data_IF_214250588149
#
_entry.id   IF_214250588149
#
_cell.length_a   1.000
_cell.length_b   1.000
_cell.length_c   1.000
_cell.angle_alpha   90.00
_cell.angle_beta   90.00
_cell.angle_gamma   90.00
#
_symmetry.space_group_name_H-M   'P 1'
#
loop_
_entity.id
_entity.type
_entity.pdbx_description
1 polymer ?
#
# COMPACT_ATOMS: atom_id res chain seq x y z
N UNK A 1 -11.97 29.94 0.85
CA UNK A 1 -12.74 30.68 -0.26
C UNK A 1 -13.86 31.06 0.32
N UNK A 2 -14.66 29.49 0.27
CA UNK A 2 -15.89 29.80 0.69
C UNK A 2 -16.33 30.41 1.67
N UNK A 3 -15.72 30.54 2.92
CA UNK A 3 -15.62 31.03 4.24
C UNK A 3 -15.35 32.21 4.24
N UNK A 4 -14.96 32.90 3.45
CA UNK A 4 -14.61 34.77 3.27
C UNK A 4 -15.69 34.78 2.68
N UNK A 5 -16.42 34.54 1.71
CA UNK A 5 -17.53 34.62 0.98
C UNK A 5 -18.81 34.64 1.96
N UNK A 6 -18.72 33.58 3.00
CA UNK A 6 -19.84 33.83 4.03
C UNK A 6 -19.19 34.93 5.18
N UNK A 7 -18.04 35.64 5.45
CA UNK A 7 -17.62 36.19 6.24
C UNK A 7 -18.07 37.54 5.57
N UNK A 8 -17.47 37.86 4.68
CA UNK A 8 -17.70 39.51 3.96
C UNK A 8 -19.40 39.41 3.80
N UNK A 9 -20.72 38.33 3.39
CA UNK A 9 -21.79 38.35 3.22
C UNK A 9 -22.35 38.61 4.82
N UNK A 10 -21.89 38.39 5.67
CA UNK A 10 -21.89 38.33 7.19
C UNK A 10 -21.75 39.76 7.81
N UNK A 11 -21.03 40.33 7.47
CA UNK A 11 -20.62 41.68 7.55
C UNK A 11 -21.46 42.89 6.89
N UNK A 12 -22.25 42.51 5.75
CA UNK A 12 -23.31 43.15 5.18
C UNK A 12 -22.89 44.81 4.39
N UNK A 13 -21.63 44.85 4.06
CA UNK A 13 -20.91 45.38 3.68
C UNK A 13 -20.42 45.37 1.72
N UNK A 14 -20.71 45.74 0.62
CA UNK A 14 -20.19 45.69 -0.31
C UNK A 14 -18.52 45.68 -0.72
N UNK A 15 -18.55 46.76 0.64
CA UNK A 15 -16.91 46.81 0.92
C UNK A 15 -15.64 45.98 1.06
N UNK A 16 -16.33 44.97 2.30
CA UNK A 16 -16.10 43.43 2.35
C UNK A 16 -15.90 42.60 1.48
N UNK A 17 -16.97 42.52 1.17
CA UNK A 17 -17.45 41.67 0.50
C UNK A 17 -16.47 41.52 -0.88
N UNK A 18 -16.21 42.40 -1.59
CA UNK A 18 -15.63 43.02 -2.39
C UNK A 18 -14.32 42.93 -2.38
N UNK A 19 -13.47 43.33 -1.21
CA UNK A 19 -12.07 43.12 -1.04
C UNK A 19 -12.18 41.22 -0.76
N UNK A 20 -13.25 40.78 0.05
CA UNK A 20 -12.73 39.40 0.32
C UNK A 20 -13.04 38.35 -0.86
N UNK A 21 -13.53 38.57 -1.93
CA UNK A 21 -13.26 38.05 -3.38
C UNK A 21 -12.18 38.34 -3.83
N UNK A 22 -11.72 39.69 -3.85
CA UNK A 22 -10.99 40.05 -4.76
C UNK A 22 -9.50 39.41 -3.87
N UNK A 23 -9.65 39.80 -3.25
CA UNK A 23 -8.00 39.49 -2.28
C UNK A 23 -7.61 38.04 -1.81
N UNK A 24 -8.85 37.23 -1.47
CA UNK A 24 -8.85 35.65 -0.38
C UNK A 24 -8.37 34.63 -1.32
N UNK A 25 -8.83 34.62 -2.68
CA UNK A 25 -8.64 33.53 -3.48
C UNK A 25 -7.03 33.44 -4.82
N UNK A 26 -6.57 35.28 -4.87
CA UNK A 26 -5.55 35.45 -4.65
C UNK A 26 -4.34 35.30 -3.54
N UNK A 27 -4.64 35.72 -2.07
CA UNK A 27 -3.63 35.96 -1.34
C UNK A 27 -3.29 33.91 -1.01
N UNK A 28 -4.03 32.85 -1.42
CA UNK A 28 -3.87 31.82 -0.84
C UNK A 28 -2.42 31.25 -2.00
N UNK A 29 -2.50 31.77 -2.75
CA UNK A 29 -1.49 31.76 -4.02
C UNK A 29 -0.14 32.45 -3.81
N UNK A 30 -0.66 33.88 -3.40
CA UNK A 30 -0.17 35.06 -3.40
C UNK A 30 0.88 34.66 -2.16
N UNK A 31 0.57 33.95 -1.18
CA UNK A 31 1.44 33.93 0.52
C UNK A 31 2.19 32.82 0.06
N UNK A 32 1.45 32.05 -0.31
CA UNK A 32 2.55 30.30 -0.78
C UNK A 32 3.92 31.01 -2.07
N UNK A 33 3.65 32.20 -2.72
CA UNK A 33 5.01 32.36 -3.63
C UNK A 33 5.39 33.59 -3.48
N UNK A 34 4.61 34.63 -2.42
CA UNK A 34 5.73 35.74 -2.01
C UNK A 34 5.13 35.99 -0.70
N UNK A 35 5.54 35.68 0.17
CA UNK A 35 5.42 36.00 1.90
C UNK A 35 5.84 37.54 1.97
N UNK A 36 6.08 38.74 0.90
CA UNK A 36 6.18 39.98 1.18
C UNK A 36 4.77 40.76 0.91
N UNK A 37 3.86 40.16 0.83
CA UNK A 37 2.48 40.82 0.55
C UNK A 37 1.80 41.50 2.04
N UNK A 38 2.39 40.44 2.89
CA UNK A 38 2.03 40.77 4.46
C UNK A 38 2.78 42.23 4.78
N UNK A 39 3.34 43.01 4.39
CA UNK A 39 4.33 44.54 4.30
C UNK A 39 3.44 45.46 3.21
N UNK A 40 2.87 45.33 2.87
CA UNK A 40 2.34 46.43 1.74
C UNK A 40 1.04 47.16 1.89
N UNK A 41 0.89 48.22 1.77
CA UNK A 41 -0.18 49.26 1.81
C UNK A 41 -1.47 48.79 1.79
N UNK A 42 -1.45 47.94 0.77
CA UNK A 42 -2.79 46.70 0.02
C UNK A 42 -2.64 46.11 1.27
N UNK A 43 -2.29 45.26 1.87
CA UNK A 43 -2.70 44.39 3.40
C UNK A 43 -3.38 45.16 4.38
N UNK A 44 -3.11 46.48 4.65
CA UNK A 44 -4.68 47.17 5.45
C UNK A 44 -5.57 46.21 5.35
N UNK A 45 -6.50 46.06 3.64
CA UNK A 45 -7.55 45.27 3.51
C UNK A 45 -7.37 44.06 3.14
N UNK A 46 -6.53 43.37 4.05
CA UNK A 46 -6.14 41.90 3.60
C UNK A 46 -7.48 41.66 5.66
N UNK A 47 -8.15 40.38 5.29
CA UNK A 47 -8.99 40.30 6.20
C UNK A 47 -8.76 39.29 6.88
N UNK A 48 -7.97 38.44 6.63
CA UNK A 48 -7.73 36.84 7.23
C UNK A 48 -5.80 36.69 6.82
N UNK A 49 -5.39 36.25 7.87
CA UNK A 49 -3.88 35.70 7.11
C UNK A 49 -3.61 34.24 6.24
N UNK A 50 -2.79 34.04 6.15
CA UNK A 50 -2.69 32.86 5.05
C UNK A 50 -3.14 31.26 5.52
N UNK A 51 -3.65 31.28 6.75
CA UNK A 51 -3.93 30.66 7.58
C UNK A 51 -5.86 30.68 7.73
N UNK A 52 -6.43 31.61 7.42
CA UNK A 52 -7.80 32.27 7.15
C UNK A 52 -8.05 32.63 8.52
N UNK A 53 -7.04 32.95 9.48
CA UNK A 53 -7.51 33.39 10.58
C UNK A 53 -7.66 35.12 10.62
N UNK A 54 -9.08 35.56 10.86
CA UNK A 54 -9.01 37.17 11.28
C UNK A 54 -7.78 38.23 11.46
N UNK A 55 -7.09 38.81 10.72
CA UNK A 55 -6.29 39.58 11.18
C UNK A 55 -6.61 41.00 11.70
N UNK A 56 -5.90 41.75 12.39
CA UNK A 56 -6.35 42.92 13.10
C UNK A 56 -7.11 44.03 12.59
N UNK A 57 -7.00 43.89 11.26
CA UNK A 57 -7.22 44.65 10.32
C UNK A 57 -8.94 44.70 9.91
N UNK A 58 -9.33 43.35 10.71
CA UNK A 58 -11.09 43.20 10.60
C UNK A 58 -11.33 43.69 12.20
N UNK A 59 -10.39 44.59 13.19
CA UNK A 59 -11.23 44.99 14.42
C UNK A 59 -11.71 46.64 13.61
N UNK A 60 -10.69 46.84 12.68
CA UNK A 60 -11.57 48.40 12.13
C UNK A 60 -12.60 48.36 11.32
N UNK A 61 -13.35 47.29 10.77
CA UNK A 61 -14.44 47.04 9.99
C UNK A 61 -15.33 46.78 11.55
N UNK A 62 -14.74 45.67 12.19
CA UNK A 62 -15.64 45.63 13.52
C UNK A 62 -16.35 46.71 14.14
N UNK A 63 -15.75 47.52 14.56
CA UNK A 63 -15.70 48.74 15.07
C UNK A 63 -16.57 49.74 14.24
N UNK A 64 -16.17 50.29 13.04
CA UNK A 64 -17.08 50.98 12.10
C UNK A 64 -18.79 50.51 11.69
N UNK A 65 -18.41 48.94 11.70
CA UNK A 65 -19.89 48.25 11.70
C UNK A 65 -20.76 48.46 13.20
N UNK A 66 -20.18 48.24 14.38
CA UNK A 66 -20.44 47.93 15.21
C UNK A 66 -21.61 48.98 16.18
N UNK A 67 -21.65 49.86 15.89
CA UNK A 67 -22.63 51.31 16.59
C UNK A 67 -24.35 51.06 16.71
N UNK A 68 -24.43 49.55 15.97
CA UNK A 68 -25.89 49.05 15.71
C UNK A 68 -25.93 47.37 15.77
N UNK A 69 -24.98 46.88 15.94
CA UNK A 69 -25.29 45.26 15.85
C UNK A 69 -26.10 44.62 17.09
N UNK A 70 -27.25 44.26 16.88
CA UNK A 70 -27.86 43.28 17.76
C UNK A 70 -27.47 41.74 18.00
N UNK A 71 -26.53 41.27 18.08
CA UNK A 71 -25.42 40.20 18.03
C UNK A 71 -23.95 40.40 17.89
N UNK A 72 -23.30 39.63 18.29
CA UNK A 72 -22.06 39.01 18.62
C UNK A 72 -21.89 38.17 17.97
N UNK A 73 -20.88 38.48 16.92
CA UNK A 73 -20.35 37.43 15.98
C UNK A 73 -19.04 36.67 16.36
N UNK A 74 -19.68 35.34 16.12
CA UNK A 74 -18.48 34.48 16.95
C UNK A 74 -18.07 33.33 16.04
N UNK A 75 -16.60 33.48 15.29
CA UNK A 75 -15.90 32.52 14.53
C UNK A 75 -15.55 31.39 15.36
N UNK A 76 -16.07 30.15 14.85
CA UNK A 76 -15.79 28.55 14.65
C UNK A 76 -14.50 28.11 13.93
N UNK A 77 -13.61 28.44 14.68
CA UNK A 77 -12.66 27.35 13.62
C UNK A 77 -12.52 25.90 14.17
N UNK A 78 -12.74 25.10 12.81
CA UNK A 78 -13.09 23.89 13.55
C UNK A 78 -11.44 23.60 12.79
N UNK A 79 -10.95 22.26 13.74
CA UNK A 79 -9.52 22.52 13.10
C UNK A 79 -8.95 20.68 13.52
N UNK A 80 -7.78 20.45 13.00
CA UNK A 80 -7.36 19.23 13.39
C UNK A 80 -6.65 19.84 14.53
N UNK A 81 -6.26 18.20 15.13
CA UNK A 81 -5.79 18.34 16.37
C UNK A 81 -3.86 18.70 16.42
N UNK A 82 -3.86 19.26 15.42
CA UNK A 82 -2.28 19.78 15.41
C UNK A 82 -2.91 21.45 14.97
N UNK A 83 -3.93 22.23 14.85
CA UNK A 83 -4.66 23.36 14.99
C UNK A 83 -4.30 23.54 13.51
N UNK A 84 -4.41 22.88 12.59
CA UNK A 84 -4.56 23.47 11.17
C UNK A 84 -6.09 23.22 10.87
N UNK A 85 -6.37 24.77 10.80
CA UNK A 85 -8.13 25.28 10.41
C UNK A 85 -8.53 24.08 9.11
N UNK A 86 -9.52 23.46 9.10
CA UNK A 86 -10.48 22.56 8.48
C UNK A 86 -11.10 23.35 7.46
N UNK A 87 -12.48 24.03 8.39
CA UNK A 87 -13.10 24.84 8.13
C UNK A 87 -13.75 25.93 9.30
N UNK A 88 -13.99 27.03 8.42
CA UNK A 88 -14.44 28.24 10.01
C UNK A 88 -16.08 28.09 9.62
N UNK A 89 -16.79 28.66 10.79
CA UNK A 89 -18.05 29.04 10.79
C UNK A 89 -18.91 30.59 11.52
N UNK A 90 -19.72 31.02 11.33
CA UNK A 90 -19.53 32.36 11.76
C UNK A 90 -21.08 32.16 12.27
N UNK A 91 -21.24 32.20 13.61
CA UNK A 91 -22.50 32.30 14.72
C UNK A 91 -22.87 33.36 15.39
N UNK A 92 -24.13 33.89 15.73
CA UNK A 92 -24.46 35.04 15.62
C UNK A 92 -25.31 34.90 17.47
N UNK A 93 -24.63 35.51 18.24
CA UNK A 93 -24.87 35.52 19.98
C UNK A 93 -25.59 37.11 20.13
N UNK A 94 -26.53 36.77 20.77
CA UNK A 94 -26.48 37.87 21.57
C UNK A 94 -25.81 38.18 22.63
N UNK A 95 -25.04 39.66 23.02
CA UNK A 95 -23.98 39.73 24.06
C UNK A 95 -24.89 39.45 25.45
N UNK A 96 -24.17 38.76 26.36
CA UNK A 96 -24.28 38.48 27.48
C UNK A 96 -25.18 36.75 27.29
N UNK A 97 -25.11 36.16 26.59
CA UNK A 97 -25.93 35.29 26.25
C UNK A 97 -25.09 34.27 25.66
N UNK A 98 -25.08 33.14 26.16
CA UNK A 98 -24.64 31.45 25.65
C UNK A 98 -25.45 30.88 25.09
N UNK A 99 -24.61 30.37 24.38
CA UNK A 99 -25.64 29.18 23.30
C UNK A 99 -24.66 27.96 22.93
N UNK A 100 -25.62 26.62 22.83
CA UNK A 100 -25.06 25.55 22.15
C UNK A 100 -25.33 25.33 20.89
N UNK A 101 -23.98 25.42 20.17
CA UNK A 101 -23.76 25.43 19.15
C UNK A 101 -23.08 23.54 18.96
N UNK A 102 -24.33 22.86 17.69
CA UNK A 102 -23.77 21.83 17.13
C UNK A 102 -22.90 21.72 16.43
N UNK A 103 -21.60 20.91 16.34
CA UNK A 103 -20.55 20.94 15.35
C UNK A 103 -20.85 19.88 14.05
N UNK A 104 -20.71 20.33 12.96
CA UNK A 104 -20.90 20.32 11.90
C UNK A 104 -20.28 18.78 11.72
N UNK A 105 -20.13 18.17 10.33
CA UNK A 105 -19.62 16.70 9.87
C UNK A 105 -18.73 17.33 8.94
N UNK A 106 -17.64 16.92 9.59
CA UNK A 106 -16.70 16.83 8.33
C UNK A 106 -15.65 15.70 7.69
N UNK A 107 -15.97 15.43 6.45
CA UNK A 107 -15.56 14.51 5.95
C UNK A 107 -14.61 13.99 6.20
N UNK A 108 -14.27 12.85 6.62
CA UNK A 108 -12.78 12.28 6.67
C UNK A 108 -12.17 12.40 8.41
N UNK A 109 -13.15 13.26 8.73
CA UNK A 109 -12.78 13.67 10.72
C UNK A 109 -13.52 13.29 11.51
N UNK A 110 -13.67 12.79 12.70
CA UNK A 110 -14.97 12.35 13.73
C UNK A 110 -14.05 13.73 14.42
N UNK A 111 -15.31 14.75 14.88
CA UNK A 111 -15.01 15.56 16.08
C UNK A 111 -15.03 14.88 17.58
N UNK A 112 -14.27 15.63 18.34
CA UNK A 112 -13.88 15.47 19.75
C UNK A 112 -15.14 15.43 20.49
N UNK A 113 -15.74 16.91 20.05
CA UNK A 113 -17.09 16.86 21.19
C UNK A 113 -18.63 17.07 20.03
N UNK A 114 -19.85 16.77 20.32
CA UNK A 114 -21.01 17.23 19.08
C UNK A 114 -21.70 18.83 19.19
N UNK A 115 -21.35 18.95 20.44
CA UNK A 115 -21.58 20.46 21.05
C UNK A 115 -19.99 21.25 21.27
N UNK A 116 -21.00 22.66 21.27
CA UNK A 116 -19.70 23.71 21.88
C UNK A 116 -20.70 24.62 22.82
N UNK A 117 -20.36 25.45 23.85
CA UNK A 117 -20.78 26.71 24.15
C UNK A 117 -20.11 27.24 23.80
N UNK A 118 -20.91 28.89 23.30
CA UNK A 118 -20.86 29.91 22.19
C UNK A 118 -21.05 30.97 23.02
N UNK A 119 -20.50 31.55 24.07
CA UNK A 119 -21.20 33.32 24.36
C UNK A 119 -20.70 34.42 23.82
N UNK A 120 -21.69 35.02 23.17
CA UNK A 120 -21.81 36.49 22.97
C UNK A 120 -21.04 36.92 24.15
N UNK A 121 -19.96 37.91 23.57
CA UNK A 121 -19.04 38.88 24.11
C UNK A 121 -19.75 40.38 23.78
N UNK A 122 -19.55 41.22 24.77
CA UNK A 122 -19.50 42.91 24.22
C UNK A 122 -18.48 43.19 23.19
N UNK A 123 -17.67 42.23 22.80
CA UNK A 123 -16.60 42.48 21.49
C UNK A 123 -17.28 41.81 20.49
N UNK A 124 -17.51 42.10 19.35
CA UNK A 124 -18.07 42.23 18.20
C UNK A 124 -17.92 40.30 17.13
N UNK A 125 -17.19 40.78 17.51
CA UNK A 125 -15.64 39.33 16.80
C UNK A 125 -15.08 38.86 17.81
N UNK A 126 -15.71 37.43 18.34
CA UNK A 126 -14.34 36.68 18.77
C UNK A 126 -14.45 35.33 17.72
N UNK A 127 -13.02 34.53 18.73
CA UNK A 127 -13.40 33.18 17.99
C UNK A 127 -12.89 32.23 18.48
N UNK A 128 -13.87 30.90 18.71
CA UNK A 128 -13.57 29.55 19.85
C UNK A 128 -13.07 28.78 18.33
N UNK A 129 -12.27 27.95 19.09
CA UNK A 129 -12.05 26.28 18.31
C UNK A 129 -12.58 25.36 18.18
N UNK A 130 -13.23 24.65 17.77
CA UNK A 130 -13.27 22.78 17.89
C UNK A 130 -12.59 22.02 17.21
N UNK A 131 -12.10 21.02 18.14
CA UNK A 131 -11.15 19.35 17.54
C UNK A 131 -11.48 18.69 16.72
N UNK A 132 -11.38 18.45 15.71
CA UNK A 132 -11.64 17.07 14.90
C UNK A 132 -10.36 15.79 14.80
N UNK A 133 -10.48 14.77 14.80
CA UNK A 133 -9.64 14.21 14.44
C UNK A 133 -10.13 13.06 13.48
N UNK A 134 -8.60 13.93 12.41
CA UNK A 134 -8.93 12.53 10.94
C UNK A 134 -8.86 11.21 11.32
N UNK A 135 -9.56 10.62 10.83
CA UNK A 135 -9.81 9.22 10.25
C UNK A 135 -9.08 8.57 9.21
N UNK A 136 -8.43 7.89 10.80
CA UNK A 136 -7.16 6.85 9.93
C UNK A 136 -8.06 5.29 9.03
N UNK A 137 -7.75 5.36 8.24
CA UNK A 137 -8.03 3.81 7.59
C UNK A 137 -7.72 2.82 7.48
N UNK A 138 -7.91 1.71 6.85
CA UNK A 138 -7.23 0.50 6.95
C UNK A 138 -6.73 0.36 5.83
N UNK A 139 -5.63 0.53 5.48
CA UNK A 139 -5.02 0.07 4.47
C UNK A 139 -4.95 -1.65 4.14
N UNK A 140 -4.92 -1.58 2.77
CA UNK A 140 -4.52 -3.08 1.50
C UNK A 140 -3.45 -3.36 1.23
N UNK A 141 -2.46 -4.35 1.56
CA UNK A 141 -1.55 -4.50 1.02
C UNK A 141 -2.19 -6.01 -0.34
N UNK A 142 -1.81 -5.18 -1.14
CA UNK A 142 -2.05 -5.80 -2.77
C UNK A 142 -0.89 -7.16 -2.88
N UNK A 143 -1.14 -8.14 -3.04
CA UNK A 143 -0.02 -8.98 -3.78
C UNK A 143 -0.41 -9.74 -4.75
N UNK A 144 0.10 -10.24 -5.91
CA UNK A 144 -0.10 -10.54 -7.30
C UNK A 144 -0.60 -12.11 -6.71
N UNK A 145 0.09 -13.05 -6.11
CA UNK A 145 -0.15 -14.06 -5.99
C UNK A 145 -0.29 -14.81 -4.27
N UNK A 146 -1.32 -15.33 -3.49
CA UNK A 146 -1.36 -15.97 -2.04
C UNK A 146 0.13 -16.49 -2.33
N UNK A 147 0.47 -17.53 -3.10
CA UNK A 147 1.26 -18.04 -3.01
C UNK A 147 2.49 -18.26 -4.21
N UNK A 148 4.03 -18.65 -4.15
CA UNK A 148 5.21 -18.32 -5.01
C UNK A 148 5.97 -19.94 -4.60
N UNK A 149 6.48 -20.11 -5.79
CA UNK A 149 7.08 -21.35 -6.31
C UNK A 149 8.78 -20.88 -6.15
N UNK A 150 9.14 -20.87 -5.76
CA UNK A 150 10.93 -20.57 -5.60
C UNK A 150 11.72 -21.71 -5.89
N UNK A 151 12.64 -22.09 -6.48
CA UNK A 151 14.00 -22.42 -6.40
C UNK A 151 14.95 -22.53 -5.17
N UNK A 152 15.46 -23.63 -5.12
CA UNK A 152 16.34 -23.54 -3.44
C UNK A 152 17.70 -23.27 -4.44
N UNK A 153 18.80 -22.09 -3.34
CA UNK A 153 19.73 -21.61 -4.28
C UNK A 153 19.60 -20.43 -5.19
N UNK A 154 18.70 -19.96 -5.43
CA UNK A 154 18.69 -18.61 -6.13
C UNK A 154 17.75 -17.74 -5.08
N UNK A 155 17.36 -16.23 -5.87
CA UNK A 155 17.14 -15.34 -5.02
C UNK A 155 15.60 -15.12 -5.97
N UNK A 156 15.07 -14.74 -5.23
CA UNK A 156 13.63 -13.53 -5.43
C UNK A 156 13.10 -12.58 -4.68
N UNK A 157 12.90 -11.44 -5.29
CA UNK A 157 12.35 -10.42 -5.17
C UNK A 157 10.91 -9.89 -4.36
N UNK A 158 10.34 -10.02 -3.81
CA UNK A 158 9.25 -10.47 -3.20
C UNK A 158 8.42 -9.23 -2.97
N UNK A 159 9.31 -7.91 -3.15
CA UNK A 159 8.94 -6.89 -3.09
C UNK A 159 8.19 -6.06 -4.75
N UNK A 160 8.71 -6.80 -5.37
CA UNK A 160 8.02 -6.73 -6.44
C UNK A 160 6.99 -6.90 -7.44
N UNK A 161 6.04 -7.75 -5.85
CA UNK A 161 4.53 -8.56 -5.78
C UNK A 161 3.91 -7.58 -5.40
N UNK A 162 4.57 -6.93 -4.86
CA UNK A 162 3.49 -6.14 -3.18
C UNK A 162 3.40 -4.84 -4.10
N UNK A 163 2.25 -4.56 -3.25
CA UNK A 163 1.66 -2.98 -3.03
C UNK A 163 1.29 -2.72 -2.14
N UNK A 164 1.12 -1.82 -1.20
CA UNK A 164 0.57 -0.89 -0.32
C UNK A 164 0.95 0.79 -0.23
N UNK A 165 0.49 1.56 0.87
CA UNK A 165 0.08 3.16 0.56
C UNK A 165 1.38 2.94 1.84
N UNK A 166 1.89 2.20 2.75
CA UNK A 166 2.70 2.65 3.97
C UNK A 166 3.82 1.35 3.48
N UNK A 167 5.23 1.94 4.10
CA UNK A 167 6.10 1.54 4.09
C UNK A 167 6.34 -0.30 4.61
N UNK A 168 6.85 -1.10 3.32
CA UNK A 168 6.98 -2.77 3.45
C UNK A 168 8.33 -2.92 4.11
N UNK A 169 8.19 -4.03 5.09
CA UNK A 169 9.13 -4.85 5.99
C UNK A 169 8.51 -5.83 6.18
N UNK A 170 9.09 -6.93 5.81
CA UNK A 170 9.51 -8.48 5.30
C UNK A 170 9.47 -8.97 6.19
N UNK A 171 8.99 -10.04 6.90
CA UNK A 171 9.84 -11.26 7.83
C UNK A 171 9.56 -12.87 7.83
N UNK A 172 10.44 -13.57 7.79
CA UNK A 172 10.65 -14.88 7.19
C UNK A 172 10.40 -16.04 8.74
N UNK A 173 8.82 -16.82 8.53
CA UNK A 173 9.10 -17.67 9.46
C UNK A 173 10.06 -18.87 9.78
N UNK A 174 10.69 -18.69 9.06
CA UNK A 174 11.65 -19.87 9.09
C UNK A 174 13.04 -19.22 8.53
N UNK A 175 14.04 -18.55 8.80
CA UNK A 175 15.47 -18.41 8.28
C UNK A 175 16.11 -19.33 7.70
N UNK A 176 16.01 -20.48 8.36
CA UNK A 176 17.19 -21.75 8.19
C UNK A 176 16.80 -22.49 6.73
N UNK A 177 15.15 -22.47 6.09
CA UNK A 177 14.62 -22.33 5.05
C UNK A 177 15.08 -20.97 3.67
N UNK A 178 14.23 -20.29 4.12
CA UNK A 178 14.06 -19.07 3.58
C UNK A 178 14.36 -17.72 4.36
N UNK A 179 15.69 -16.73 4.22
CA UNK A 179 16.06 -15.75 4.65
C UNK A 179 15.11 -14.96 3.93
N UNK A 180 14.69 -13.29 4.32
CA UNK A 180 14.09 -12.37 3.24
C UNK A 180 14.98 -11.15 3.89
N UNK A 181 15.20 -10.00 3.29
CA UNK A 181 15.58 -8.63 3.62
C UNK A 181 14.81 -7.96 4.21
N UNK A 182 14.71 -7.47 5.38
CA UNK A 182 13.27 -6.56 6.10
C UNK A 182 12.96 -5.62 5.19
N UNK A 183 13.80 -4.25 4.62
CA UNK A 183 13.18 -3.73 3.62
C UNK A 183 13.09 -4.10 2.04
N UNK A 184 13.92 -5.24 2.09
CA UNK A 184 14.23 -4.79 0.23
C UNK A 184 13.22 -6.36 -0.04
N UNK A 185 12.75 -6.52 0.55
CA UNK A 185 11.74 -8.07 0.15
C UNK A 185 12.53 -9.15 -0.66
N UNK A 186 13.78 -9.30 -0.20
CA UNK A 186 14.78 -9.86 -1.02
C UNK A 186 15.03 -11.34 -0.59
N UNK A 187 14.55 -12.62 -1.03
CA UNK A 187 14.51 -14.18 -0.62
C UNK A 187 15.64 -14.41 -1.40
N UNK A 188 16.33 -15.18 -0.09
CA UNK A 188 17.38 -16.23 -0.44
C UNK A 188 17.11 -17.33 0.04
N UNK A 189 16.80 -18.20 -1.11
CA UNK A 189 16.00 -20.00 -0.62
C UNK A 189 17.37 -20.36 -0.44
N UNK A 190 17.67 -21.15 0.88
CA UNK A 190 18.80 -22.23 1.33
C UNK A 190 18.49 -23.14 0.98
N UNK A 191 17.41 -24.15 1.02
CA UNK A 191 16.68 -25.33 1.36
C UNK A 191 15.39 -25.31 0.80
N UNK A 192 14.93 -26.59 0.06
CA UNK A 192 13.17 -26.94 -0.10
C UNK A 192 12.33 -26.77 1.19
N UNK A 193 11.44 -26.25 1.12
CA UNK A 193 10.65 -26.64 2.33
C UNK A 193 9.37 -25.36 1.90
N UNK A 194 8.42 -25.25 2.94
CA UNK A 194 7.34 -24.07 3.18
C UNK A 194 7.95 -23.17 3.95
N UNK A 195 7.67 -22.09 3.82
CA UNK A 195 7.78 -20.85 4.35
C UNK A 195 6.63 -19.92 4.69
N UNK A 196 6.33 -19.13 5.32
CA UNK A 196 4.98 -18.05 5.82
C UNK A 196 6.36 -16.66 5.51
N UNK A 197 5.91 -15.92 4.94
CA UNK A 197 6.30 -14.37 4.52
C UNK A 197 5.60 -13.23 5.06
N UNK A 198 5.67 -12.94 6.30
CA UNK A 198 5.01 -11.90 6.57
C UNK A 198 5.03 -10.56 6.56
N UNK A 199 4.19 -10.03 5.60
CA UNK A 199 4.47 -8.79 4.87
C UNK A 199 3.83 -7.70 5.87
N UNK A 200 4.45 -6.31 6.28
CA UNK A 200 3.68 -5.40 6.84
C UNK A 200 3.90 -4.14 6.50
N UNK A 201 2.96 -3.37 6.04
CA UNK A 201 3.03 -2.04 5.93
C UNK A 201 2.91 -1.01 6.56
N UNK A 202 3.82 -0.19 7.28
CA UNK A 202 3.68 0.36 7.80
C UNK A 202 2.62 1.37 8.13
N UNK A 203 2.36 2.66 9.53
CA UNK A 203 1.47 3.61 9.46
C UNK A 203 1.49 4.40 8.58
N UNK A 204 0.80 5.44 7.59
CA UNK A 204 0.92 6.63 7.09
C UNK A 204 -0.24 7.83 7.66
N UNK A 205 -0.02 8.53 7.32
CA UNK A 205 -0.62 9.90 7.75
C UNK A 205 -2.12 10.02 7.64
N UNK A 206 -2.72 8.48 6.28
CA UNK A 206 -4.28 8.28 6.34
C UNK A 206 -4.65 6.93 6.48
N UNK A 207 -3.18 5.97 6.77
CA UNK A 207 -4.03 4.45 6.74
C UNK A 207 -2.84 4.09 7.97
N UNK A 208 -3.67 3.32 8.89
CA UNK A 208 -3.31 1.99 9.79
C UNK A 208 -2.60 1.23 9.47
N UNK A 209 -1.37 0.84 10.18
CA UNK A 209 -0.34 -0.20 10.48
C UNK A 209 -1.33 -1.61 9.90
N UNK A 210 -1.06 -2.50 8.72
CA UNK A 210 -2.08 -3.54 8.50
C UNK A 210 -0.41 -4.80 8.20
N UNK A 211 -0.80 -5.89 7.96
CA UNK A 211 0.25 -7.21 7.65
C UNK A 211 -0.61 -8.07 6.87
N UNK A 212 -0.09 -8.96 6.21
CA UNK A 212 -0.58 -9.64 5.34
C UNK A 212 0.53 -10.66 5.29
N UNK A 213 -0.32 -12.16 5.13
CA UNK A 213 0.87 -13.26 4.92
C UNK A 213 0.95 -13.72 3.42
N UNK A 214 2.40 -14.41 3.01
CA UNK A 214 2.50 -14.99 1.86
C UNK A 214 3.47 -16.74 2.17
N UNK A 215 2.30 -17.40 1.33
CA UNK A 215 3.86 -18.94 1.17
C UNK A 215 4.24 -18.82 0.38
N UNK A 216 5.43 -19.33 0.46
CA UNK A 216 6.78 -19.46 -0.39
C UNK A 216 6.79 -21.03 -0.32
N UNK A 217 6.34 -21.41 -1.38
CA UNK A 217 6.87 -23.05 -1.80
C UNK A 217 8.59 -23.17 -2.14
N UNK A 218 10.12 -23.54 -1.46
CA UNK A 218 10.74 -23.48 -1.86
C UNK A 218 11.47 -24.93 -2.63
N UNK A 219 11.49 -24.60 -3.73
CA UNK A 219 11.21 -26.39 -4.88
C UNK A 219 13.04 -26.49 -4.74
N UNK A 220 13.15 -27.97 -5.48
CA UNK A 220 14.36 -28.30 -5.97
C UNK A 220 14.73 -27.32 -7.04
N UNK A 221 16.36 -27.43 -7.55
CA UNK A 221 16.59 -26.57 -8.35
C UNK A 221 16.69 -27.01 -10.05
N UNK A 222 16.00 -26.47 -10.90
CA UNK A 222 16.39 -27.34 -12.10
C UNK A 222 17.27 -28.37 -12.39
N UNK A 223 16.57 -29.00 -12.63
CA UNK A 223 17.39 -30.42 -13.25
C UNK A 223 17.99 -30.10 -14.36
N UNK A 224 19.03 -31.53 -13.94
CA UNK A 224 20.25 -31.70 -15.51
C UNK A 224 20.25 -33.07 -16.01
N UNK A 225 20.17 -33.44 -17.06
CA UNK A 225 20.19 -34.62 -17.54
C UNK A 225 21.25 -34.72 -18.12
N UNK A 226 22.32 -35.73 -17.55
CA UNK A 226 23.59 -35.79 -17.77
C UNK A 226 24.08 -36.07 -19.32
N UNK A 227 23.41 -37.81 -19.31
CA UNK A 227 23.23 -38.61 -20.43
C UNK A 227 22.01 -39.21 -20.22
N UNK A 228 21.53 -39.56 -21.85
CA UNK A 228 20.48 -40.31 -22.27
C UNK A 228 21.05 -41.20 -23.10
N UNK A 229 20.81 -42.55 -23.05
CA UNK A 229 21.52 -44.02 -23.67
C UNK A 229 19.83 -44.52 -23.97
N UNK A 230 19.95 -45.64 -25.01
CA UNK A 230 19.07 -46.20 -25.39
C UNK A 230 19.06 -47.53 -25.60
N UNK A 231 18.79 -48.55 -25.10
CA UNK A 231 18.56 -49.92 -25.70
C UNK A 231 17.05 -50.39 -26.13
N UNK A 232 17.20 -51.72 -26.45
CA UNK A 232 15.94 -52.35 -27.19
C UNK A 232 14.34 -52.17 -26.48
N UNK A 233 13.86 -50.98 -27.00
CA UNK A 233 12.50 -50.75 -26.23
C UNK A 233 12.74 -49.55 -25.06
N UNK A 234 13.89 -49.22 -24.67
CA UNK A 234 14.34 -48.93 -23.18
C UNK A 234 15.22 -47.29 -23.60
N UNK A 235 15.05 -46.08 -22.61
CA UNK A 235 15.70 -45.63 -22.54
C UNK A 235 15.92 -44.98 -21.23
N UNK A 236 17.67 -45.20 -20.92
CA UNK A 236 18.37 -44.92 -19.82
C UNK A 236 18.43 -43.23 -19.74
N UNK A 237 17.64 -42.76 -18.42
CA UNK A 237 18.25 -41.40 -18.44
C UNK A 237 19.37 -41.44 -17.24
N UNK A 238 20.24 -40.38 -17.46
CA UNK A 238 21.20 -40.02 -16.07
C UNK A 238 21.37 -38.99 -15.89
N UNK A 239 20.91 -38.14 -14.59
CA UNK A 239 20.67 -37.12 -14.11
C UNK A 239 21.69 -36.77 -13.00
N UNK A 240 21.84 -35.15 -12.87
CA UNK A 240 22.43 -34.98 -11.85
C UNK A 240 21.60 -35.05 -10.26
N UNK A 241 22.72 -35.33 -9.35
CA UNK A 241 21.62 -35.58 -7.97
C UNK A 241 21.76 -34.58 -7.47
N UNK A 242 20.79 -34.65 -7.16
CA UNK A 242 20.05 -33.39 -6.09
C UNK A 242 19.92 -33.84 -4.57
N UNK A 243 20.65 -33.79 -3.92
CA UNK A 243 20.78 -33.93 -2.10
C UNK A 243 19.59 -33.67 -1.13
N UNK A 244 19.08 -32.61 -1.75
CA UNK A 244 18.13 -31.99 -0.85
C UNK A 244 16.60 -31.88 -1.68
N UNK A 245 16.35 -33.06 -2.34
CA UNK A 245 15.12 -33.19 -3.46
C UNK A 245 14.50 -34.34 -2.52
N UNK A 246 13.39 -34.76 -2.68
CA UNK A 246 12.89 -36.25 -1.73
C UNK A 246 12.90 -37.31 -3.39
N UNK A 247 12.83 -36.65 -4.08
CA UNK A 247 13.01 -37.72 -5.25
C UNK A 247 13.21 -37.06 -7.08
N UNK A 248 12.52 -37.95 -7.86
CA UNK A 248 13.49 -37.38 -9.26
C UNK A 248 11.27 -38.34 -10.14
N UNK A 249 11.17 -36.90 -10.96
CA UNK A 249 10.13 -37.79 -11.98
C UNK A 249 10.83 -37.34 -13.29
N UNK A 250 10.66 -38.43 -14.11
CA UNK A 250 11.26 -38.27 -15.10
C UNK A 250 10.10 -38.67 -16.53
N UNK A 251 10.42 -38.12 -17.42
CA UNK A 251 9.02 -38.23 -18.81
C UNK A 251 9.63 -38.46 -20.05
N UNK A 252 9.17 -39.41 -20.82
CA UNK A 252 9.55 -39.53 -22.11
C UNK A 252 8.39 -39.09 -23.19
N UNK A 253 8.36 -39.03 -23.61
CA UNK A 253 7.16 -38.78 -24.97
C UNK A 253 7.26 -38.81 -26.55
N UNK A 254 6.11 -38.95 -28.07
CA UNK A 254 6.60 -39.14 -28.63
C UNK A 254 6.93 -37.69 -29.51
N UNK A 255 6.75 -37.09 -28.91
CA UNK A 255 6.70 -35.54 -29.33
C UNK A 255 7.18 -34.50 -28.10
N UNK A 256 7.38 -33.69 -28.70
CA UNK A 256 8.16 -31.85 -28.05
C UNK A 256 7.33 -31.67 -26.77
N UNK A 257 6.27 -31.57 -27.29
CA UNK A 257 5.02 -31.32 -26.44
C UNK A 257 4.56 -31.90 -25.13
N UNK A 258 5.63 -33.25 -25.42
CA UNK A 258 5.11 -34.26 -23.72
C UNK A 258 2.97 -34.56 -24.16
N UNK A 259 2.62 -34.77 -25.20
CA UNK A 259 0.98 -34.87 -25.09
C UNK A 259 1.23 -36.18 -25.86
N UNK A 260 2.13 -36.75 -26.41
CA UNK A 260 1.82 -38.31 -27.66
C UNK A 260 2.50 -39.31 -26.65
N UNK A 261 1.94 -40.16 -26.48
CA UNK A 261 3.16 -41.69 -26.43
C UNK A 261 3.93 -41.36 -24.82
N UNK A 262 3.33 -40.38 -23.67
CA UNK A 262 3.63 -40.33 -22.73
C UNK A 262 3.93 -41.15 -21.25
N UNK A 263 5.14 -41.56 -21.18
CA UNK A 263 5.45 -42.41 -19.89
C UNK A 263 6.19 -41.79 -19.14
N UNK A 264 5.53 -41.79 -17.64
CA UNK A 264 5.66 -41.19 -16.88
C UNK A 264 6.44 -41.73 -15.57
N UNK A 265 8.02 -41.72 -15.01
CA UNK A 265 8.62 -42.75 -14.08
C UNK A 265 8.62 -41.87 -12.97
N UNK A 266 8.16 -42.03 -11.47
CA UNK A 266 8.51 -41.33 -10.59
C UNK A 266 8.64 -41.71 -9.26
N UNK A 267 9.91 -41.72 -9.13
CA UNK A 267 10.87 -42.75 -8.15
C UNK A 267 11.33 -41.38 -6.62
N UNK A 268 10.87 -42.28 -5.73
CA UNK A 268 11.53 -41.33 -4.34
C UNK A 268 13.10 -42.11 -3.51
N UNK A 269 13.66 -41.13 -3.20
CA UNK A 269 14.86 -41.44 -3.04
C UNK A 269 16.26 -40.67 -4.14
N UNK A 270 16.70 -40.06 -3.76
CA UNK A 270 18.32 -39.76 -4.34
C UNK A 270 19.52 -40.48 -4.78
N UNK A 271 19.76 -41.18 -4.21
CA UNK A 271 20.58 -42.12 -3.94
C UNK A 271 21.04 -42.81 -5.76
N UNK A 272 19.76 -43.15 -6.42
CA UNK A 272 19.78 -43.56 -7.87
C UNK A 272 19.57 -42.58 -8.25
N UNK A 273 20.66 -41.99 -9.49
CA UNK A 273 20.83 -41.16 -10.67
C UNK A 273 20.38 -41.48 -12.15
N UNK A 274 20.43 -43.24 -12.38
CA UNK A 274 20.11 -43.78 -13.58
C UNK A 274 18.28 -44.19 -13.47
N UNK A 275 17.81 -43.62 -14.42
CA UNK A 275 16.56 -44.40 -14.49
C UNK A 275 16.08 -44.64 -16.01
N UNK A 276 15.84 -46.23 -16.21
CA UNK A 276 14.86 -46.29 -17.39
C UNK A 276 13.54 -46.67 -17.20
N UNK A 277 13.66 -46.21 -18.39
CA UNK A 277 11.74 -46.19 -18.61
C UNK A 277 11.68 -46.95 -19.98
N UNK A 278 10.95 -48.47 -19.91
CA UNK A 278 11.02 -49.24 -20.82
C UNK A 278 9.31 -48.97 -21.75
N UNK A 279 9.14 -50.63 -22.32
CA UNK A 279 7.81 -50.33 -23.12
C UNK A 279 7.64 -49.05 -24.04
N UNK A 280 8.76 -48.60 -24.55
CA UNK A 280 8.79 -47.92 -25.75
C UNK A 280 8.86 -48.16 -27.27
N UNK A 281 8.31 -47.33 -28.23
CA UNK A 281 8.19 -48.66 -29.34
C UNK A 281 9.67 -47.96 -30.33
N UNK A 282 10.05 -49.50 -30.66
CA UNK A 282 11.58 -49.38 -31.48
C UNK A 282 11.77 -48.50 -32.65
N UNK A 283 12.62 -47.92 -33.19
CA UNK A 283 13.32 -47.21 -33.82
C UNK A 283 12.18 -45.90 -34.10
N UNK A 284 11.40 -45.22 -33.38
CA UNK A 284 10.51 -44.05 -32.87
C UNK A 284 11.65 -43.17 -32.62
N UNK A 285 11.08 -41.58 -32.19
CA UNK A 285 12.03 -40.93 -31.54
C UNK A 285 11.14 -40.83 -30.51
N UNK A 286 12.07 -40.02 -29.40
CA UNK A 286 11.45 -39.32 -27.54
C UNK A 286 12.05 -38.44 -27.88
N UNK A 287 11.02 -37.54 -26.62
CA UNK A 287 11.66 -36.54 -25.99
C UNK A 287 11.68 -37.06 -24.40
N UNK A 288 12.59 -36.60 -24.28
CA UNK A 288 12.92 -37.31 -22.55
C UNK A 288 13.50 -35.73 -21.52
N UNK A 289 12.52 -35.35 -20.50
CA UNK A 289 12.86 -34.51 -19.62
C UNK A 289 12.62 -35.40 -18.34
N UNK A 290 13.38 -34.24 -17.49
CA UNK A 290 13.72 -35.10 -15.94
C UNK A 290 13.38 -33.75 -14.76
N UNK A 291 12.60 -33.72 -13.90
CA UNK A 291 12.85 -32.69 -12.53
C UNK A 291 12.75 -33.44 -11.27
N UNK A 292 13.42 -32.63 -10.43
CA UNK A 292 13.20 -33.27 -8.82
C UNK A 292 11.78 -32.81 -8.18
N UNK A 293 11.83 -33.85 -6.99
CA UNK A 293 10.67 -32.77 -6.19
C UNK A 293 11.06 -32.66 -4.65
N UNK A 294 10.35 -32.26 -4.08
CA UNK A 294 10.64 -32.03 -2.60
C UNK A 294 8.69 -32.51 -2.21
N UNK A 295 9.19 -33.52 -1.07
CA UNK A 295 7.67 -33.96 -0.33
C UNK A 295 7.65 -33.53 0.61
N UNK A 296 6.77 -31.88 0.94
CA UNK A 296 6.07 -31.33 2.18
C UNK A 296 4.74 -31.48 2.69
N UNK A 297 4.84 -32.23 3.92
CA UNK A 297 3.17 -33.04 4.41
C UNK A 297 3.42 -34.19 3.18
N UNK A 298 2.23 -34.47 2.84
CA UNK A 298 1.46 -35.42 1.95
C UNK A 298 1.23 -35.07 0.38
N UNK A 299 2.23 -33.54 -0.15
CA UNK A 299 1.82 -33.06 -1.48
C UNK A 299 3.75 -33.09 -1.96
N UNK A 300 3.56 -33.26 -3.02
CA UNK A 300 4.92 -33.16 -3.76
C UNK A 300 5.22 -31.89 -4.45
N UNK A 301 6.08 -30.91 -4.00
CA UNK A 301 6.22 -29.91 -5.06
C UNK A 301 7.45 -29.70 -5.89
N UNK A 302 6.82 -29.60 -7.26
CA UNK A 302 8.01 -29.98 -8.28
C UNK A 302 9.29 -28.66 -8.17
N UNK A 303 10.31 -29.25 -9.13
CA UNK A 303 11.42 -28.23 -9.57
C UNK A 303 10.99 -27.87 -10.88
N UNK A 304 11.41 -26.81 -11.18
CA UNK A 304 11.46 -26.63 -12.70
C UNK A 304 12.07 -28.09 -13.53
N UNK A 305 11.65 -28.02 -15.24
CA UNK A 305 12.41 -29.11 -15.85
C UNK A 305 13.51 -29.02 -16.17
N UNK A 306 14.61 -30.16 -16.62
CA UNK A 306 15.46 -30.12 -17.01
C UNK A 306 15.72 -29.40 -18.88
N UNK A 307 16.24 -29.07 -19.40
CA UNK A 307 16.31 -29.09 -20.96
C UNK A 307 15.91 -30.61 -21.57
N UNK A 308 14.93 -30.20 -22.66
CA UNK A 308 14.46 -31.32 -22.88
C UNK A 308 15.89 -32.26 -23.94
N UNK A 309 15.93 -33.63 -24.25
CA UNK A 309 16.88 -34.62 -24.89
C UNK A 309 15.59 -35.14 -25.76
N UNK A 310 16.36 -35.07 -27.25
CA UNK A 310 15.80 -36.05 -28.41
C UNK A 310 16.88 -37.21 -28.47
N UNK A 311 15.71 -38.70 -28.52
CA UNK A 311 16.52 -39.34 -28.37
C UNK A 311 16.18 -40.47 -29.46
N UNK A 312 16.41 -41.41 -30.65
CA UNK A 312 15.96 -42.64 -31.09
C UNK A 312 15.94 -43.33 -30.47
N UNK A 313 14.48 -44.93 -30.40
CA UNK A 313 15.18 -45.48 -29.78
C UNK A 313 15.25 -46.90 -30.18
N UNK A 314 16.41 -47.97 -30.06
CA UNK A 314 16.98 -49.08 -30.28
C UNK A 314 15.21 -49.92 -30.57
#
# INVERSE_FOLDING_TARGET
>A
WKYNKEMANEFGTGWAAENAEGYYPTSKLYYNENPVWGGNSWDNQTLFDDKGYPLDSLRFYRDAISSNTKYSRVVVALCDKNNNVLEYRVVKVVPGKSITYTLPDIKGYTKEKNTIEISGTNSQLSQVSAIYNKNIENQIITVKKASYKVSYGTTYNLKKEVKAAGDLTFTSSNKKIISVGSKSGKLIVKKPGKVKIKITAGATADYKQTSRIVTIYAVPKKQTIKKVSTAKRKVKVNIKKDVKATGYQIVAAKNSRFSKGKKVLTKKGTRQVTYTITKLNSRKIYYVKARAYKTIGNKKYFGPWSKVKKIRIK
#
